data_IF_775326205464
#
_entry.id   IF_775326205464
#
_cell.length_a   1.000
_cell.length_b   1.000
_cell.length_c   1.000
_cell.angle_alpha   90.00
_cell.angle_beta   90.00
_cell.angle_gamma   90.00
#
_symmetry.space_group_name_H-M   'P 1'
#
loop_
_entity.id
_entity.type
_entity.pdbx_description
1 polymer ?
#
# COMPACT_ATOMS: atom_id res chain seq x y z
N UNK A 1 31.27 -26.09 -20.43
CA UNK A 1 31.58 -27.31 -19.47
C UNK A 1 31.26 -27.18 -18.07
N UNK A 2 29.77 -26.75 -18.28
CA UNK A 2 28.36 -25.96 -17.02
C UNK A 2 29.05 -27.00 -15.29
N UNK A 3 29.60 -26.83 -14.75
CA UNK A 3 29.53 -27.68 -13.14
C UNK A 3 27.77 -27.16 -12.57
N UNK A 4 27.44 -28.41 -12.31
CA UNK A 4 25.98 -28.10 -11.95
C UNK A 4 26.43 -28.36 -10.18
N UNK A 5 27.01 -27.37 -9.63
CA UNK A 5 26.82 -27.86 -7.81
C UNK A 5 25.58 -27.78 -7.59
N UNK A 6 25.43 -29.27 -7.22
CA UNK A 6 24.37 -29.69 -6.50
C UNK A 6 24.07 -28.93 -4.96
N UNK A 7 22.98 -28.61 -4.87
CA UNK A 7 22.42 -27.90 -3.74
C UNK A 7 21.86 -28.60 -2.75
N UNK A 8 22.98 -29.41 -2.57
CA UNK A 8 22.59 -30.51 -1.22
C UNK A 8 21.48 -29.64 -0.14
N UNK A 9 19.77 -30.22 0.20
CA UNK A 9 19.52 -29.77 0.79
C UNK A 9 20.37 -30.01 2.39
N UNK A 10 20.72 -28.34 2.80
CA UNK A 10 21.72 -28.28 3.93
C UNK A 10 20.98 -28.11 4.94
N UNK A 11 20.63 -29.04 5.54
CA UNK A 11 19.23 -29.19 6.99
C UNK A 11 20.79 -28.28 7.95
N UNK A 12 20.00 -28.05 8.91
CA UNK A 12 20.25 -26.99 9.72
C UNK A 12 20.90 -27.92 11.08
N UNK A 13 21.96 -27.70 11.80
CA UNK A 13 22.57 -28.28 12.60
C UNK A 13 21.45 -28.48 14.10
N UNK A 14 20.77 -29.01 14.28
CA UNK A 14 19.87 -29.16 16.01
C UNK A 14 20.47 -27.93 16.72
N UNK A 15 21.47 -27.66 17.31
CA UNK A 15 22.24 -26.90 17.90
C UNK A 15 21.94 -25.41 17.39
N UNK A 16 21.89 -25.01 15.76
CA UNK A 16 21.26 -24.30 15.46
C UNK A 16 20.13 -23.83 15.50
N UNK A 17 19.22 -24.97 15.05
CA UNK A 17 17.96 -24.62 14.90
C UNK A 17 17.34 -24.27 16.31
N UNK A 18 17.65 -24.52 17.53
CA UNK A 18 17.49 -24.09 18.55
C UNK A 18 17.70 -22.33 19.07
N UNK A 19 18.48 -21.84 18.45
CA UNK A 19 19.32 -20.53 18.55
C UNK A 19 17.77 -20.07 17.32
N UNK A 20 17.38 -20.75 15.80
CA UNK A 20 16.59 -20.01 15.05
C UNK A 20 15.24 -20.18 15.90
N UNK A 21 15.13 -20.37 16.32
CA UNK A 21 13.82 -20.40 17.10
C UNK A 21 13.63 -19.81 18.36
N UNK A 22 14.75 -19.19 18.70
CA UNK A 22 14.72 -18.02 19.56
C UNK A 22 14.81 -16.91 19.25
N UNK A 23 15.32 -16.70 18.41
CA UNK A 23 15.58 -15.66 17.43
C UNK A 23 14.26 -15.47 16.74
N UNK A 24 13.06 -16.46 16.23
CA UNK A 24 11.96 -15.73 15.48
C UNK A 24 11.18 -15.61 16.55
N UNK A 25 11.19 -16.38 18.34
CA UNK A 25 10.42 -15.85 18.94
C UNK A 25 10.87 -14.31 19.64
N UNK A 26 12.16 -14.15 19.39
CA UNK A 26 12.35 -12.65 19.66
C UNK A 26 12.23 -11.47 18.89
N UNK A 27 11.35 -12.02 17.76
CA UNK A 27 11.20 -11.24 16.21
C UNK A 27 12.43 -10.64 15.93
N UNK A 28 14.23 -10.89 16.14
CA UNK A 28 15.12 -10.85 15.60
C UNK A 28 15.64 -10.80 14.61
N UNK A 29 14.99 -11.93 13.61
CA UNK A 29 15.58 -11.96 11.63
C UNK A 29 15.58 -10.79 11.48
N UNK A 30 15.18 -10.01 11.40
CA UNK A 30 15.23 -8.54 11.06
C UNK A 30 16.52 -8.43 10.90
N UNK A 31 17.50 -8.32 11.95
CA UNK A 31 18.87 -8.24 12.31
C UNK A 31 19.63 -8.57 11.46
N UNK A 32 20.64 -7.94 10.37
CA UNK A 32 21.58 -8.79 9.90
C UNK A 32 22.63 -9.21 11.00
N UNK A 33 23.00 -8.68 12.15
CA UNK A 33 23.41 -9.19 12.76
C UNK A 33 23.90 -10.74 13.33
N UNK A 34 22.45 -11.20 13.23
CA UNK A 34 22.27 -12.28 13.76
C UNK A 34 21.98 -13.42 12.55
N UNK A 35 21.78 -13.10 11.46
CA UNK A 35 21.75 -14.38 10.62
C UNK A 35 23.18 -15.11 10.66
N UNK A 36 22.73 -16.85 10.06
CA UNK A 36 23.90 -17.58 10.06
C UNK A 36 24.28 -16.99 9.22
N UNK A 37 24.60 -16.36 7.74
CA UNK A 37 24.99 -16.21 6.78
C UNK A 37 25.40 -14.39 6.97
N UNK A 38 26.39 -13.97 7.72
CA UNK A 38 25.95 -12.44 7.73
C UNK A 38 26.67 -12.23 6.18
N UNK A 39 25.77 -10.92 5.97
CA UNK A 39 26.11 -10.33 4.27
C UNK A 39 27.76 -9.75 4.65
N UNK A 40 27.81 -9.33 5.66
CA UNK A 40 29.08 -8.92 5.70
C UNK A 40 30.13 -9.81 6.15
N UNK A 41 30.37 -11.35 6.30
CA UNK A 41 31.47 -12.11 6.30
C UNK A 41 32.51 -12.11 5.18
N UNK A 42 32.03 -11.66 4.25
CA UNK A 42 32.84 -11.63 2.87
C UNK A 42 32.92 -10.04 2.39
N UNK A 43 32.95 -9.26 3.33
CA UNK A 43 33.00 -7.60 2.92
C UNK A 43 34.54 -7.41 2.87
N UNK A 44 34.90 -6.69 1.52
CA UNK A 44 36.56 -6.22 1.75
C UNK A 44 36.83 -5.10 2.28
N UNK A 45 35.58 -4.02 2.55
CA UNK A 45 36.08 -2.94 3.44
C UNK A 45 35.34 -3.23 4.86
N UNK A 46 35.87 -2.33 5.66
CA UNK A 46 35.07 -2.90 7.17
C UNK A 46 33.47 -2.60 7.22
N UNK A 47 33.04 -3.49 8.23
CA UNK A 47 31.50 -3.35 8.58
C UNK A 47 31.17 -1.93 8.62
N UNK A 48 31.35 -1.12 9.74
CA UNK A 48 31.17 0.12 10.01
C UNK A 48 31.12 1.24 8.93
N UNK A 49 32.53 1.05 8.03
CA UNK A 49 32.08 2.08 6.87
C UNK A 49 30.91 1.85 5.93
N UNK A 50 30.29 0.54 5.71
CA UNK A 50 29.42 0.35 4.95
C UNK A 50 28.02 0.14 5.84
N UNK A 51 28.10 0.24 6.90
CA UNK A 51 26.80 0.25 7.69
C UNK A 51 26.49 2.05 7.41
N UNK A 52 27.72 2.82 7.94
CA UNK A 52 27.12 4.24 7.71
C UNK A 52 27.42 5.14 6.27
N UNK A 53 27.70 4.32 5.31
CA UNK A 53 27.01 4.24 4.20
C UNK A 53 26.00 3.93 3.62
N UNK A 54 25.57 3.19 3.61
CA UNK A 54 23.92 2.45 3.72
C UNK A 54 22.89 3.75 4.95
N UNK A 55 23.53 3.81 5.94
CA UNK A 55 22.72 4.89 6.59
C UNK A 55 22.48 6.29 5.77
N UNK A 56 23.77 6.78 5.60
CA UNK A 56 23.40 7.96 4.76
C UNK A 56 22.96 8.14 3.64
N UNK A 57 23.01 6.99 2.76
CA UNK A 57 22.08 6.69 1.70
C UNK A 57 20.27 6.81 1.78
N UNK A 58 20.14 6.00 3.13
CA UNK A 58 18.46 5.34 3.18
C UNK A 58 18.21 6.63 3.94
N UNK A 59 18.64 7.87 5.37
CA UNK A 59 19.18 9.49 5.05
C UNK A 59 18.28 10.21 4.19
N UNK A 60 19.12 10.19 2.70
CA UNK A 60 18.60 11.81 1.66
C UNK A 60 17.96 10.38 0.88
N UNK A 61 17.84 9.18 1.06
CA UNK A 61 15.95 8.75 0.49
C UNK A 61 15.01 8.92 1.77
N UNK A 62 15.16 8.44 2.59
CA UNK A 62 13.85 8.92 3.40
C UNK A 62 13.73 10.68 3.66
N UNK A 63 14.48 11.12 3.29
CA UNK A 63 13.76 13.09 3.26
C UNK A 63 13.40 13.19 2.01
N UNK A 64 13.75 12.74 0.76
CA UNK A 64 13.29 12.93 -1.17
C UNK A 64 11.43 12.12 -0.66
N UNK A 65 11.56 11.08 -0.05
CA UNK A 65 10.51 10.50 0.26
C UNK A 65 9.02 11.30 1.04
N UNK A 66 9.90 11.77 2.17
CA UNK A 66 9.51 12.71 3.01
C UNK A 66 8.69 13.61 1.83
N UNK A 67 9.22 14.67 1.63
CA UNK A 67 9.46 15.91 0.65
C UNK A 67 7.65 15.65 -0.40
N UNK A 68 8.11 14.09 -1.05
CA UNK A 68 6.93 14.00 -1.90
C UNK A 68 5.73 13.60 -1.43
N UNK A 69 5.84 12.57 0.09
CA UNK A 69 4.48 12.60 0.65
C UNK A 69 4.16 13.77 1.30
N UNK A 70 4.47 14.84 1.66
CA UNK A 70 3.86 16.09 2.01
C UNK A 70 3.22 17.17 0.95
N UNK A 71 4.11 16.75 -0.05
CA UNK A 71 3.16 17.53 -1.09
C UNK A 71 2.34 16.89 -1.71
N UNK A 72 2.53 15.26 -1.85
CA UNK A 72 1.00 14.69 -2.07
C UNK A 72 -0.14 14.74 -1.37
N UNK A 73 0.17 15.12 0.07
CA UNK A 73 -0.99 15.05 1.05
C UNK A 73 -1.43 16.56 0.54
N UNK A 74 -0.78 17.86 0.56
CA UNK A 74 -1.24 19.43 0.21
C UNK A 74 -2.34 19.38 -1.34
N UNK A 75 -1.64 18.35 -2.18
CA UNK A 75 -2.83 17.97 -3.39
C UNK A 75 -3.77 17.41 -3.24
N UNK A 76 -3.86 16.65 -1.87
CA UNK A 76 -5.14 15.71 -1.78
C UNK A 76 -6.30 16.18 -1.35
N UNK A 77 -5.44 17.66 -0.19
CA UNK A 77 -6.58 18.30 0.59
C UNK A 77 -7.51 19.47 -0.21
N UNK A 78 -6.80 19.30 -1.56
CA UNK A 78 -7.80 20.22 -2.63
C UNK A 78 -8.91 19.55 -2.99
N UNK A 79 -8.40 18.51 -2.98
CA UNK A 79 -9.63 17.45 -3.71
C UNK A 79 -10.62 16.57 -3.05
N UNK A 80 -10.15 16.79 -1.30
CA UNK A 80 -11.15 16.39 -0.61
C UNK A 80 -12.02 17.08 -0.12
N UNK A 81 -11.87 19.09 -0.84
CA UNK A 81 -12.78 19.93 -0.49
C UNK A 81 -13.43 20.13 -1.76
N UNK A 82 -13.14 19.01 -2.52
CA UNK A 82 -13.93 19.50 -3.96
C UNK A 82 -15.09 18.34 -3.89
N UNK A 83 -14.78 17.16 -3.41
CA UNK A 83 -15.34 15.90 -2.61
C UNK A 83 -16.68 16.27 -1.50
N UNK A 84 -16.08 17.26 -0.65
CA UNK A 84 -17.06 17.50 0.40
C UNK A 84 -18.08 18.82 -0.28
N UNK A 85 -17.56 19.83 -0.89
CA UNK A 85 -18.32 20.44 -2.21
C UNK A 85 -19.44 19.72 -3.16
N UNK A 86 -19.03 18.77 -3.24
CA UNK A 86 -20.00 18.26 -4.47
C UNK A 86 -20.98 17.55 -3.48
N UNK A 87 -20.40 16.75 -2.23
CA UNK A 87 -21.40 15.79 -1.88
C UNK A 87 -22.17 16.92 -0.96
N UNK A 88 -22.03 18.28 -0.60
CA UNK A 88 -22.57 19.11 -0.43
C UNK A 88 -23.77 19.52 -1.07
N UNK A 89 -23.70 19.81 -2.63
CA UNK A 89 -24.67 20.22 -3.32
C UNK A 89 -25.52 19.07 -3.67
N UNK A 90 -24.90 17.72 -4.01
CA UNK A 90 -25.44 16.69 -4.53
C UNK A 90 -26.48 15.92 -3.36
N UNK A 91 -26.01 15.45 -1.84
CA UNK A 91 -26.21 15.07 -0.57
C UNK A 91 -27.69 15.79 -0.40
N UNK A 92 -28.20 16.59 -0.95
CA UNK A 92 -29.27 17.37 -0.60
C UNK A 92 -30.16 16.73 -0.78
N UNK A 93 -30.50 16.21 -2.09
CA UNK A 93 -31.51 14.97 -2.76
C UNK A 93 -31.44 14.08 -2.38
N UNK A 94 -30.47 13.47 -1.56
CA UNK A 94 -30.50 12.21 -0.73
C UNK A 94 -31.03 12.46 0.77
N UNK A 95 -30.52 13.54 1.30
CA UNK A 95 -30.83 13.58 2.86
C UNK A 95 -32.22 14.44 3.57
N UNK A 96 -32.64 15.08 2.22
CA UNK A 96 -33.71 16.20 2.71
C UNK A 96 -35.08 15.61 1.06
N UNK A 97 -35.86 15.00 1.81
CA UNK A 97 -36.99 15.03 0.72
C UNK A 97 -37.44 16.08 -0.03
N UNK A 98 -37.51 15.91 -1.32
CA UNK A 98 -37.07 16.97 -2.24
C UNK A 98 -38.88 17.80 -2.45
N UNK A 99 -39.04 18.69 -2.34
CA UNK A 99 -40.57 19.52 -2.70
C UNK A 99 -41.16 18.84 -4.07
N UNK A 100 -42.46 18.37 -3.56
CA UNK A 100 -43.09 17.94 -5.10
C UNK A 100 -43.03 18.40 -6.15
N UNK A 101 -42.71 19.77 -6.43
CA UNK A 101 -42.98 20.77 -7.22
C UNK A 101 -41.35 20.42 -7.86
N UNK A 102 -40.38 20.04 -7.42
CA UNK A 102 -38.81 19.95 -8.33
C UNK A 102 -39.17 18.49 -8.37
N UNK A 103 -40.03 17.71 -8.10
CA UNK A 103 -39.95 16.37 -8.96
C UNK A 103 -40.28 16.31 -10.34
N UNK A 104 -39.19 15.49 -11.27
CA UNK A 104 -39.66 15.57 -12.42
C UNK A 104 -40.44 14.44 -12.78
N UNK A 105 -41.80 14.69 -12.85
CA UNK A 105 -43.19 13.70 -13.65
C UNK A 105 -42.48 13.73 -14.68
N UNK A 106 -42.37 12.58 -15.15
CA UNK A 106 -42.86 11.90 -17.09
C UNK A 106 -43.63 12.75 -17.59
N UNK A 107 -43.74 13.49 -18.62
CA UNK A 107 -45.17 13.42 -19.47
C UNK A 107 -45.93 12.82 -19.70
N UNK A 108 -47.06 13.01 -20.07
CA UNK A 108 -48.06 11.78 -20.24
C UNK A 108 -47.67 10.69 -22.15
N UNK A 109 -46.88 11.53 -22.56
CA UNK A 109 -46.32 10.38 -23.62
C UNK A 109 -45.29 9.99 -23.65
N UNK A 110 -44.35 10.01 -22.38
CA UNK A 110 -43.31 9.72 -21.99
C UNK A 110 -43.61 8.25 -21.13
N UNK A 111 -44.47 8.60 -20.05
CA UNK A 111 -45.27 7.17 -19.42
C UNK A 111 -45.58 6.25 -20.18
N UNK A 112 -46.67 6.27 -21.37
CA UNK A 112 -47.03 5.45 -22.33
C UNK A 112 -45.91 4.93 -23.17
N UNK A 113 -44.89 5.76 -23.98
CA UNK A 113 -44.28 5.19 -24.22
C UNK A 113 -43.37 4.07 -22.89
N UNK A 114 -43.15 4.42 -21.67
CA UNK A 114 -42.63 3.52 -20.86
C UNK A 114 -43.55 2.35 -20.77
N UNK A 115 -44.87 2.43 -20.73
CA UNK A 115 -45.93 1.22 -20.34
C UNK A 115 -45.44 0.45 -21.73
N UNK A 116 -45.39 0.85 -22.87
CA UNK A 116 -45.05 0.01 -24.10
C UNK A 116 -44.09 -1.09 -24.24
N UNK A 117 -42.87 -0.37 -23.83
CA UNK A 117 -41.59 -1.13 -23.79
C UNK A 117 -41.46 -2.10 -21.95
N UNK A 118 -42.36 -1.62 -21.08
CA UNK A 118 -42.42 -2.54 -19.99
C UNK A 118 -43.21 -3.90 -20.67
N UNK A 119 -44.51 -3.78 -21.92
CA UNK A 119 -45.25 -4.57 -21.84
C UNK A 119 -44.82 -5.34 -22.87
N UNK A 120 -43.70 -5.30 -23.87
CA UNK A 120 -43.13 -5.51 -24.71
C UNK A 120 -41.84 -6.84 -23.89
N UNK A 121 -41.74 -6.46 -22.64
CA UNK A 121 -40.84 -7.53 -21.95
C UNK A 121 -41.39 -8.73 -21.18
#
# INVERSE_FOLDING_TARGET
MALMTRHSKLTMPAEVQHYWNELVAKNELTRSDVSIYPSYTNLTLPYRVVCRQRYARNAKRNRTLYLLEVMYQELLQSRVLDAIRLFREYSKVIIVPLDPEDIITLSAKDQRKLDILMAEN
#
